data_IF_686789830561
#
_entry.id   IF_686789830561
#
_cell.length_a   1.000
_cell.length_b   1.000
_cell.length_c   1.000
_cell.angle_alpha   90.00
_cell.angle_beta   90.00
_cell.angle_gamma   90.00
#
_symmetry.space_group_name_H-M   'P 1'
#
loop_
_entity.id
_entity.type
_entity.pdbx_description
1 polymer ?
#
# COMPACT_ATOMS: atom_id res chain seq x y z
N UNK A 1 18.12 11.31 -5.13
CA UNK A 1 17.41 10.00 -5.09
C UNK A 1 16.69 8.89 -5.57
N UNK A 2 17.07 8.93 -6.78
CA UNK A 2 17.15 7.77 -7.34
C UNK A 2 18.38 6.77 -7.44
N UNK A 3 19.38 7.13 -6.82
CA UNK A 3 20.69 6.28 -6.65
C UNK A 3 20.39 5.37 -5.02
N UNK A 4 19.85 6.11 -4.36
CA UNK A 4 19.76 5.41 -2.90
C UNK A 4 18.70 4.66 -3.15
N UNK A 5 17.77 5.16 -3.72
CA UNK A 5 16.94 3.67 -4.38
C UNK A 5 17.23 2.55 -4.97
N UNK A 6 18.24 2.85 -5.86
CA UNK A 6 18.52 2.07 -6.93
C UNK A 6 19.55 0.80 -5.51
N UNK A 7 20.50 1.62 -4.65
CA UNK A 7 21.22 0.93 -3.86
C UNK A 7 20.01 0.05 -2.85
N UNK A 8 19.01 0.97 -2.37
CA UNK A 8 18.21 -0.30 -1.73
C UNK A 8 17.77 -1.45 -1.98
N UNK A 9 17.36 -1.03 -3.35
CA UNK A 9 16.29 -1.97 -4.25
C UNK A 9 17.58 -3.17 -4.34
N UNK A 10 18.43 -3.25 -4.85
CA UNK A 10 19.49 -4.43 -5.14
C UNK A 10 19.94 -4.91 -3.18
N UNK A 11 19.83 -4.41 -2.68
CA UNK A 11 20.48 -4.66 -1.51
C UNK A 11 19.23 -5.45 -0.62
N UNK A 12 18.14 -4.68 -0.42
CA UNK A 12 16.82 -5.43 -0.06
C UNK A 12 15.67 -5.69 -0.49
N UNK A 13 15.06 -5.12 -1.67
CA UNK A 13 14.05 -5.43 -2.53
C UNK A 13 13.99 -5.82 -3.50
N UNK A 14 14.79 -6.58 -3.91
CA UNK A 14 14.79 -7.90 -4.53
C UNK A 14 14.99 -8.81 -3.99
N UNK A 15 15.17 -8.94 -2.34
CA UNK A 15 15.38 -9.99 -1.26
C UNK A 15 14.18 -10.02 -0.56
N UNK A 16 13.66 -8.98 -0.24
CA UNK A 16 12.02 -8.83 0.14
C UNK A 16 10.57 -9.21 -1.06
N UNK A 17 11.14 -8.73 -2.55
CA UNK A 17 10.28 -9.30 -3.46
C UNK A 17 10.28 -11.06 -3.68
N UNK A 18 11.37 -11.48 -3.23
CA UNK A 18 11.94 -13.13 -3.15
C UNK A 18 11.27 -13.49 -2.37
N UNK A 19 11.26 -13.18 -0.83
CA UNK A 19 10.51 -13.78 0.27
C UNK A 19 9.10 -13.42 -0.23
N UNK A 20 8.77 -12.29 -0.47
CA UNK A 20 7.03 -12.04 -0.97
C UNK A 20 6.49 -13.62 -1.52
N UNK A 21 7.37 -13.49 -2.85
CA UNK A 21 7.14 -14.65 -3.74
C UNK A 21 7.39 -15.90 -3.07
N UNK A 22 7.63 -16.06 -2.29
CA UNK A 22 7.80 -17.84 -1.73
C UNK A 22 7.27 -17.67 -0.22
N UNK A 23 6.38 -16.65 -0.04
CA UNK A 23 5.70 -16.67 0.84
C UNK A 23 5.07 -18.00 1.52
N UNK A 24 5.39 -18.49 2.91
CA UNK A 24 4.92 -19.72 3.53
C UNK A 24 5.60 -21.22 2.84
N UNK A 25 6.73 -21.09 2.24
CA UNK A 25 8.01 -21.83 1.84
C UNK A 25 8.49 -22.60 3.08
N UNK A 26 8.85 -21.74 3.72
CA UNK A 26 9.56 -22.28 5.46
C UNK A 26 8.66 -22.38 6.48
N UNK A 27 7.87 -23.24 6.58
CA UNK A 27 6.97 -24.06 7.19
C UNK A 27 7.01 -24.58 8.19
N UNK A 28 7.89 -25.57 8.10
CA UNK A 28 8.21 -25.96 9.40
C UNK A 28 9.54 -25.43 10.49
N UNK A 29 9.61 -26.01 11.50
CA UNK A 29 10.37 -26.22 12.16
C UNK A 29 11.85 -26.70 12.10
N UNK A 30 12.99 -25.90 11.21
CA UNK A 30 14.16 -27.06 11.03
C UNK A 30 14.94 -26.78 12.13
N UNK A 31 15.64 -28.33 12.60
CA UNK A 31 16.54 -28.27 13.26
C UNK A 31 18.14 -28.46 12.33
N UNK A 32 18.51 -27.34 13.08
CA UNK A 32 19.94 -26.83 12.10
C UNK A 32 21.21 -27.31 13.35
N UNK A 33 22.31 -27.95 12.95
CA UNK A 33 23.46 -27.70 13.70
C UNK A 33 23.74 -26.26 13.54
N UNK A 34 24.12 -25.59 14.53
CA UNK A 34 25.20 -24.42 14.79
C UNK A 34 26.30 -24.83 15.19
N UNK A 35 27.27 -24.82 14.15
CA UNK A 35 28.66 -25.36 14.64
C UNK A 35 29.37 -24.09 15.33
N UNK A 36 28.98 -23.13 15.46
CA UNK A 36 29.33 -22.04 16.40
C UNK A 36 29.57 -21.98 18.13
N UNK A 37 28.12 -22.84 17.82
CA UNK A 37 27.78 -23.11 19.32
C UNK A 37 27.49 -24.95 19.70
N UNK A 38 27.83 -25.43 18.77
CA UNK A 38 27.73 -26.97 18.98
C UNK A 38 26.58 -27.66 19.66
N UNK A 39 25.90 -27.06 18.89
CA UNK A 39 24.30 -27.43 19.68
C UNK A 39 23.41 -27.40 18.47
N UNK A 40 22.53 -28.38 18.76
CA UNK A 40 21.10 -27.85 17.42
C UNK A 40 20.30 -27.20 17.44
N UNK A 41 19.74 -25.63 17.27
CA UNK A 41 19.03 -25.00 17.26
C UNK A 41 17.68 -25.15 16.32
N UNK A 42 16.73 -24.79 16.84
CA UNK A 42 15.77 -24.86 16.16
C UNK A 42 15.16 -23.72 15.55
N UNK A 43 15.11 -23.86 14.39
CA UNK A 43 15.33 -22.35 13.08
C UNK A 43 13.54 -22.22 13.54
N UNK A 44 13.07 -21.01 14.25
CA UNK A 44 11.61 -20.27 13.88
C UNK A 44 11.31 -20.59 12.13
N UNK A 45 9.92 -21.00 11.79
CA UNK A 45 9.44 -20.25 10.53
C UNK A 45 9.22 -18.97 10.21
N UNK A 46 9.77 -18.58 9.18
CA UNK A 46 9.43 -16.93 8.37
C UNK A 46 8.56 -16.77 9.31
N UNK A 47 8.01 -15.40 10.04
CA UNK A 47 7.00 -14.64 9.90
C UNK A 47 6.23 -14.63 8.82
N UNK A 48 5.47 -14.64 7.93
CA UNK A 48 4.97 -14.65 6.89
C UNK A 48 3.81 -13.24 6.62
N UNK A 49 3.40 -13.20 8.05
CA UNK A 49 2.81 -11.46 8.61
C UNK A 49 3.80 -10.41 7.89
N UNK A 50 5.05 -10.65 8.74
CA UNK A 50 6.00 -9.42 8.49
C UNK A 50 6.36 -9.54 6.74
N UNK A 51 6.88 -10.65 6.99
CA UNK A 51 7.42 -10.75 4.84
C UNK A 51 6.21 -10.00 4.13
N UNK A 52 4.93 -10.92 4.63
CA UNK A 52 3.38 -9.92 3.54
C UNK A 52 3.80 -8.00 3.64
N UNK A 53 3.61 -7.24 5.29
CA UNK A 53 3.64 -6.34 5.35
C UNK A 53 4.50 -5.81 4.51
N UNK A 54 5.86 -5.93 4.65
CA UNK A 54 7.39 -5.78 3.97
C UNK A 54 7.28 -5.70 2.59
N UNK A 55 6.88 -6.76 1.64
CA UNK A 55 6.52 -7.06 0.63
C UNK A 55 5.57 -6.61 0.41
N UNK A 56 4.03 -5.83 0.80
CA UNK A 56 3.50 -5.20 -0.09
C UNK A 56 4.12 -3.41 -0.05
N UNK A 57 4.83 -2.94 1.00
CA UNK A 57 5.22 -1.93 1.11
C UNK A 57 6.65 -1.72 0.03
N UNK A 58 6.75 -2.73 0.02
CA UNK A 58 8.27 -2.62 -1.01
C UNK A 58 7.50 -2.49 -2.69
N UNK A 59 6.77 -3.35 -2.95
CA UNK A 59 5.93 -3.35 -4.59
C UNK A 59 5.33 -1.24 -4.36
N UNK A 60 4.93 -1.13 -3.21
CA UNK A 60 4.36 0.33 -3.25
C UNK A 60 5.15 1.35 -3.11
N UNK A 61 6.20 0.82 -2.79
CA UNK A 61 7.63 1.75 -2.94
C UNK A 61 7.73 2.10 -4.64
N UNK A 62 8.34 0.67 -4.97
CA UNK A 62 8.40 0.17 -6.36
C UNK A 62 7.70 1.07 -7.50
N UNK A 63 6.35 0.97 -7.29
CA UNK A 63 5.40 1.63 -7.87
C UNK A 63 5.39 3.33 -7.83
N UNK A 64 5.51 4.00 -6.54
CA UNK A 64 5.59 5.47 -6.07
C UNK A 64 6.87 5.66 -7.20
N UNK A 65 7.73 5.19 -6.84
CA UNK A 65 9.55 5.62 -7.69
C UNK A 65 9.31 5.23 -9.26
N UNK A 66 8.52 4.41 -9.70
CA UNK A 66 8.50 4.58 -11.18
C UNK A 66 7.20 5.66 -11.60
N UNK A 67 6.22 5.81 -10.23
CA UNK A 67 5.54 6.92 -11.18
C UNK A 67 6.53 8.32 -11.34
N UNK A 68 6.96 8.60 -9.69
CA UNK A 68 8.29 9.71 -10.02
C UNK A 68 8.87 9.67 -11.06
N UNK A 69 9.29 8.97 -11.35
CA UNK A 69 10.86 8.84 -12.83
C UNK A 69 9.75 8.90 -13.89
N UNK A 70 8.44 8.55 -14.24
CA UNK A 70 7.76 8.78 -15.36
C UNK A 70 7.61 10.41 -15.34
N UNK A 71 6.57 10.89 -13.72
CA UNK A 71 7.03 12.39 -13.85
C UNK A 71 8.12 13.24 -14.11
N UNK A 72 9.47 12.86 -13.45
CA UNK A 72 10.55 13.33 -14.11
C UNK A 72 10.46 13.25 -15.69
N UNK A 73 10.52 12.26 -16.10
CA UNK A 73 10.65 12.28 -17.65
C UNK A 73 10.18 12.98 -18.52
N UNK A 74 8.86 13.28 -18.07
CA UNK A 74 7.73 14.16 -18.81
C UNK A 74 8.24 15.52 -18.32
N UNK A 75 8.23 15.96 -17.26
CA UNK A 75 9.04 17.30 -16.82
C UNK A 75 10.27 17.60 -17.85
N UNK A 76 10.98 16.41 -17.54
CA UNK A 76 12.51 16.71 -18.34
C UNK A 76 12.56 16.73 -20.07
N UNK A 77 11.54 16.41 -20.72
CA UNK A 77 10.93 16.33 -22.18
C UNK A 77 10.26 17.77 -22.31
N UNK A 78 9.62 18.15 -21.46
CA UNK A 78 9.02 19.56 -21.52
C UNK A 78 10.16 20.89 -21.45
N UNK A 79 11.06 20.97 -20.23
CA UNK A 79 12.12 21.31 -19.89
C UNK A 79 13.34 21.59 -21.32
N UNK A 80 13.67 20.32 -21.94
CA UNK A 80 14.30 20.38 -23.49
C UNK A 80 13.30 21.13 -24.61
N UNK A 81 12.12 21.04 -25.08
CA UNK A 81 11.55 21.80 -25.79
C UNK A 81 11.29 23.18 -25.49
N UNK A 82 10.91 23.65 -24.19
CA UNK A 82 11.34 24.67 -24.07
C UNK A 82 12.57 25.70 -24.36
N UNK A 83 13.67 24.85 -23.98
CA UNK A 83 15.02 25.09 -24.58
C UNK A 83 14.92 25.60 -25.80
N UNK A 84 14.75 24.16 -26.65
CA UNK A 84 14.72 24.16 -27.78
C UNK A 84 13.98 25.45 -28.70
N UNK A 85 13.25 26.03 -28.19
CA UNK A 85 12.58 26.98 -28.38
C UNK A 85 12.62 28.12 -28.34
N UNK A 86 13.73 28.33 -27.16
CA UNK A 86 14.19 29.49 -26.66
C UNK A 86 13.62 30.30 -25.32
N UNK A 87 12.15 29.64 -24.58
CA UNK A 87 11.93 30.07 -24.00
C UNK A 87 13.16 29.72 -22.48
N UNK A 88 12.63 30.22 -21.22
CA UNK A 88 13.39 30.74 -20.10
C UNK A 88 12.98 29.33 -19.37
N UNK A 89 13.90 28.56 -18.85
CA UNK A 89 13.76 27.56 -18.33
C UNK A 89 13.67 27.93 -16.81
N UNK A 90 12.88 27.88 -15.71
CA UNK A 90 13.16 27.80 -14.71
C UNK A 90 14.02 27.26 -13.79
N UNK A 91 15.31 28.47 -13.12
CA UNK A 91 16.02 27.36 -11.93
C UNK A 91 15.63 26.79 -11.10
N UNK A 92 16.09 25.51 -10.47
CA UNK A 92 15.88 24.88 -9.10
C UNK A 92 15.39 25.69 -7.94
N UNK A 93 15.69 27.07 -7.54
CA UNK A 93 15.59 27.65 -6.93
C UNK A 93 14.13 28.48 -7.12
N UNK A 94 14.10 28.93 -8.31
CA UNK A 94 12.47 29.07 -8.70
C UNK A 94 11.17 28.09 -8.80
N UNK A 95 11.63 26.95 -9.27
CA UNK A 95 11.01 25.85 -9.04
C UNK A 95 10.40 25.11 -7.76
N UNK A 96 11.17 25.70 -6.86
CA UNK A 96 11.09 24.85 -5.02
C UNK A 96 10.54 26.23 -4.83
N UNK A 97 10.39 27.92 -5.00
CA UNK A 97 9.74 29.18 -4.50
C UNK A 97 8.04 28.66 -5.33
N UNK A 98 8.48 28.01 -6.18
CA UNK A 98 6.90 28.35 -6.95
C UNK A 98 6.13 27.02 -6.21
N UNK A 99 6.66 25.49 -5.28
CA UNK A 99 5.72 24.98 -4.46
C UNK A 99 5.47 25.76 -3.40
N UNK A 100 5.93 27.07 -3.02
CA UNK A 100 5.24 27.53 -1.67
C UNK A 100 4.73 28.49 -1.84
N UNK A 101 4.21 29.33 -3.22
CA UNK A 101 3.66 30.18 -4.24
C UNK A 101 2.76 30.02 -4.97
N UNK A 102 2.76 30.07 -6.26
CA UNK A 102 2.15 29.35 -7.55
C UNK A 102 1.36 27.80 -7.01
N UNK A 103 2.05 27.16 -6.22
CA UNK A 103 1.83 25.63 -6.29
C UNK A 103 1.07 25.35 -4.41
N UNK A 104 0.73 26.29 -4.00
CA UNK A 104 0.98 25.96 -2.56
C UNK A 104 -0.29 24.69 -2.63
N UNK A 105 -1.50 24.95 -3.33
CA UNK A 105 -2.12 23.83 -2.94
C UNK A 105 -2.16 22.55 -3.12
N UNK A 106 -0.85 22.58 -4.01
CA UNK A 106 -0.28 21.07 -4.33
C UNK A 106 0.63 20.37 -3.27
N UNK A 107 1.17 21.05 -2.16
CA UNK A 107 2.05 20.94 -1.60
C UNK A 107 1.23 20.85 -0.17
N UNK A 108 0.01 21.35 -0.32
CA UNK A 108 -0.55 21.40 1.41
C UNK A 108 -1.31 19.96 1.18
N UNK A 109 -1.99 19.78 -0.12
CA UNK A 109 -2.54 18.49 -0.25
C UNK A 109 -1.58 16.73 -0.61
N UNK A 110 -0.50 17.52 -0.14
CA UNK A 110 0.63 16.06 -0.49
C UNK A 110 0.67 15.75 1.21
N UNK A 111 0.54 16.40 2.05
CA UNK A 111 0.42 15.58 3.51
C UNK A 111 -0.45 14.63 3.39
N UNK A 112 -1.92 15.24 3.49
CA UNK A 112 -3.27 15.02 3.87
C UNK A 112 -3.15 13.45 2.58
N UNK A 113 -2.82 12.85 1.48
CA UNK A 113 -2.72 12.36 0.67
C UNK A 113 -1.67 11.44 1.12
N UNK A 114 -0.63 11.53 1.82
CA UNK A 114 0.61 10.77 2.08
C UNK A 114 -0.24 9.50 3.32
N UNK A 115 -1.02 10.66 4.05
CA UNK A 115 -1.84 10.48 5.37
C UNK A 115 -2.90 9.17 4.53
N UNK A 116 -3.00 9.28 3.55
CA UNK A 116 -4.51 8.34 2.99
C UNK A 116 -3.91 7.49 2.50
N UNK A 117 -2.79 7.59 1.75
CA UNK A 117 -1.74 6.43 1.37
C UNK A 117 -1.06 5.36 2.16
N UNK A 118 -0.70 5.93 3.23
CA UNK A 118 -0.30 5.15 4.25
C UNK A 118 -1.26 4.43 5.83
N UNK A 119 -2.40 5.23 5.96
CA UNK A 119 -3.47 4.58 6.86
C UNK A 119 -4.27 4.22 6.26
N UNK A 120 -4.63 4.10 4.55
CA UNK A 120 -5.77 3.89 3.99
C UNK A 120 -5.36 2.64 3.00
N UNK A 121 -4.61 3.08 2.11
CA UNK A 121 -4.00 2.24 1.00
C UNK A 121 -3.22 1.48 1.50
N UNK A 122 -2.52 1.37 2.34
CA UNK A 122 -1.50 0.27 2.52
C UNK A 122 -2.00 -1.12 3.16
N UNK A 123 -2.93 -0.56 4.74
CA UNK A 123 -3.43 -1.73 5.37
C UNK A 123 -4.59 -2.30 4.31
N UNK A 124 -5.81 -1.92 3.40
CA UNK A 124 -6.27 -2.25 2.29
C UNK A 124 -5.88 -3.08 1.44
N UNK A 125 -4.57 -2.70 0.95
CA UNK A 125 -3.55 -3.71 0.03
C UNK A 125 -3.02 -4.98 0.29
N UNK A 126 -2.92 -4.77 2.39
CA UNK A 126 -2.75 -5.65 2.85
C UNK A 126 -3.56 -7.21 3.25
N UNK A 127 -4.64 -5.93 3.70
CA UNK A 127 -5.69 -7.17 3.48
C UNK A 127 -6.67 -7.80 2.60
N UNK A 128 -6.41 -7.61 1.31
CA UNK A 128 -6.37 -7.52 0.04
C UNK A 128 -5.72 -9.05 -0.03
N UNK A 129 -4.39 -8.57 0.23
CA UNK A 129 -3.13 -9.81 -0.26
C UNK A 129 -3.48 -10.95 0.55
N UNK A 130 -3.98 -10.45 2.22
CA UNK A 130 -3.91 -11.43 3.55
C UNK A 130 -5.43 -12.61 2.30
N UNK A 131 -6.40 -11.91 1.94
CA UNK A 131 -7.47 -13.14 1.55
C UNK A 131 -7.08 -13.85 0.55
N UNK A 132 -6.33 -13.94 0.11
CA UNK A 132 -4.95 -15.06 -1.00
C UNK A 132 -4.55 -15.77 -0.67
N UNK A 133 -3.91 -15.89 1.09
CA UNK A 133 -3.60 -16.77 1.89
C UNK A 133 -4.01 -17.82 2.55
N UNK A 134 -3.56 -18.83 2.93
CA UNK A 134 -4.03 -19.78 4.24
C UNK A 134 -4.35 -19.21 6.11
N UNK A 135 -4.42 -17.37 5.95
CA UNK A 135 -3.99 -17.29 7.07
C UNK A 135 -5.69 -18.04 7.96
N UNK A 136 -5.21 -18.52 9.12
CA UNK A 136 -6.47 -19.13 9.89
C UNK A 136 -6.23 -19.27 11.05
N UNK A 137 -6.94 -19.69 11.74
CA UNK A 137 -6.44 -19.91 13.47
C UNK A 137 -5.61 -20.69 13.69
N UNK A 138 -5.28 -21.37 12.56
CA UNK A 138 -4.26 -22.80 12.72
C UNK A 138 -2.57 -22.15 12.59
N UNK A 139 -3.08 -21.55 11.61
CA UNK A 139 -1.87 -20.84 10.59
C UNK A 139 -1.65 -19.34 10.83
N UNK A 140 -1.55 -18.83 12.62
CA UNK A 140 -1.35 -17.20 12.35
C UNK A 140 -0.16 -16.43 12.22
N UNK A 141 1.13 -17.23 12.04
CA UNK A 141 2.10 -16.79 11.79
C UNK A 141 2.92 -17.00 10.75
N UNK A 142 2.69 -18.50 10.37
CA UNK A 142 3.44 -19.25 9.09
C UNK A 142 1.98 -19.63 7.83
N UNK A 143 1.99 -18.75 7.22
CA UNK A 143 0.78 -18.77 5.89
C UNK A 143 1.35 -19.03 4.53
N UNK A 144 0.57 -19.19 3.65
CA UNK A 144 1.35 -19.31 2.15
C UNK A 144 -0.10 -18.74 1.36
N UNK A 145 0.61 -18.50 -0.22
CA UNK A 145 0.05 -18.12 -0.80
C UNK A 145 -0.64 -19.21 -0.96
N UNK A 146 -2.49 -19.29 -1.20
CA UNK A 146 -3.30 -20.28 -1.57
C UNK A 146 -3.87 -20.06 -2.79
N UNK A 147 -3.63 -18.41 -3.71
CA UNK A 147 -4.97 -17.86 -4.33
C UNK A 147 -6.40 -17.88 -4.20
N UNK A 148 -7.00 -18.31 -5.27
CA UNK A 148 -8.92 -18.24 -5.34
C UNK A 148 -9.34 -19.21 -3.89
N UNK A 149 -8.11 -20.40 -3.61
CA UNK A 149 -9.03 -21.53 -2.68
C UNK A 149 -9.97 -20.94 -1.30
N UNK A 150 -9.08 -19.73 -0.62
CA UNK A 150 -9.98 -19.59 0.47
C UNK A 150 -11.82 -18.85 -0.09
N UNK A 151 -11.61 -18.34 -1.20
CA UNK A 151 -12.59 -17.83 -1.83
C UNK A 151 -13.63 -18.58 -1.88
N UNK A 152 -13.53 -19.85 -3.07
CA UNK A 152 -13.91 -20.92 -3.16
C UNK A 152 -14.78 -21.78 -1.88
N UNK A 153 -13.85 -22.02 -0.64
CA UNK A 153 -14.58 -22.26 0.17
C UNK A 153 -15.82 -21.37 1.17
N UNK A 154 -15.30 -19.67 0.73
CA UNK A 154 -16.47 -19.18 1.56
C UNK A 154 -17.74 -18.89 0.62
N UNK A 155 -17.35 -19.10 -0.80
CA UNK A 155 -18.60 -18.89 -1.59
C UNK A 155 -19.12 -19.62 -1.57
N UNK A 156 -18.71 -21.09 -1.78
CA UNK A 156 -19.64 -22.36 -2.03
C UNK A 156 -19.35 -23.43 -1.26
N UNK A 157 -18.70 -23.29 -0.26
CA UNK A 157 -18.38 -24.40 1.03
C UNK A 157 -19.48 -23.77 1.70
N UNK A 158 -19.48 -24.36 3.40
CA UNK A 158 -19.85 -24.52 4.38
C UNK A 158 -20.34 -22.80 5.08
N UNK A 159 -19.51 -21.83 4.69
CA UNK A 159 -19.64 -20.47 5.05
C UNK A 159 -20.54 -19.49 4.30
N UNK A 160 -20.61 -20.45 2.85
CA UNK A 160 -22.02 -19.33 2.22
C UNK A 160 -23.02 -18.81 2.68
N UNK A 161 -23.49 -19.72 4.05
CA UNK A 161 -24.67 -19.63 4.00
C UNK A 161 -24.52 -18.69 5.17
N UNK A 162 -23.50 -17.99 6.07
CA UNK A 162 -23.50 -17.00 6.85
C UNK A 162 -23.02 -15.84 6.45
N UNK A 163 -22.03 -16.02 5.38
CA UNK A 163 -21.32 -15.12 4.41
C UNK A 163 -22.36 -14.24 3.75
N UNK A 164 -23.09 -14.72 2.75
CA UNK A 164 -24.05 -13.82 2.12
C UNK A 164 -25.24 -12.96 2.97
N UNK A 165 -25.62 -13.25 3.65
CA UNK A 165 -26.58 -12.37 4.72
C UNK A 165 -25.33 -11.62 5.29
N UNK A 166 -24.34 -11.89 6.23
CA UNK A 166 -23.56 -10.76 6.54
C UNK A 166 -22.90 -9.33 5.48
N UNK A 167 -22.41 -9.88 4.27
CA UNK A 167 -21.91 -9.55 2.74
C UNK A 167 -24.00 -8.42 2.94
N UNK A 168 -24.74 -9.17 2.93
CA UNK A 168 -26.25 -8.25 2.49
C UNK A 168 -26.11 -7.12 3.61
N UNK A 169 -25.96 -7.41 4.55
CA UNK A 169 -26.20 -6.40 5.85
C UNK A 169 -24.86 -5.19 5.64
N UNK A 170 -23.69 -5.90 5.65
CA UNK A 170 -23.09 -4.66 5.47
C UNK A 170 -22.94 -3.77 4.32
N UNK A 171 -23.24 -4.23 3.27
CA UNK A 171 -24.16 -3.02 2.55
C UNK A 171 -24.55 -2.36 2.23
N UNK A 172 -26.25 -2.60 3.27
CA UNK A 172 -26.82 -2.31 3.53
C UNK A 172 -26.48 -0.74 4.87
N UNK A 173 -25.73 -1.03 5.70
CA UNK A 173 -25.04 -0.35 6.23
C UNK A 173 -24.17 0.77 5.67
N UNK A 174 -23.49 0.41 4.68
CA UNK A 174 -22.55 1.06 4.21
C UNK A 174 -23.06 2.52 3.11
N UNK A 175 -24.49 1.61 2.77
CA UNK A 175 -25.06 2.72 1.92
C UNK A 175 -26.04 3.88 2.79
N UNK A 176 -26.24 3.08 3.95
CA UNK A 176 -27.18 3.99 5.09
C UNK A 176 -26.14 5.13 5.66
N UNK A 177 -25.17 4.78 6.29
CA UNK A 177 -23.80 5.35 6.55
C UNK A 177 -23.43 6.75 5.77
N UNK A 178 -23.35 6.04 4.41
CA UNK A 178 -22.77 6.86 3.95
C UNK A 178 -24.30 8.01 2.94
N UNK A 179 -25.68 7.54 3.06
CA UNK A 179 -26.62 8.66 2.86
C UNK A 179 -26.40 9.52 3.53
N UNK A 180 -26.54 8.85 5.51
CA UNK A 180 -26.85 9.91 6.25
C UNK A 180 -25.43 11.06 6.56
N UNK A 181 -24.17 10.21 6.00
CA UNK A 181 -23.23 11.18 5.98
C UNK A 181 -23.15 12.55 5.39
N UNK A 182 -23.22 11.91 3.87
CA UNK A 182 -23.62 13.10 2.96
C UNK A 182 -24.76 14.14 3.13
N UNK A 183 -25.96 13.58 3.67
CA UNK A 183 -27.37 14.64 3.81
C UNK A 183 -26.99 15.49 5.15
N UNK A 184 -26.53 15.11 5.95
CA UNK A 184 -25.91 15.72 7.11
C UNK A 184 -24.89 17.11 6.63
N UNK A 185 -23.88 16.26 6.18
CA UNK A 185 -22.92 17.05 5.18
C UNK A 185 -23.21 18.42 4.37
N UNK A 186 -24.16 18.04 3.77
CA UNK A 186 -24.88 19.44 2.80
C UNK A 186 -25.61 19.97 3.64
N UNK A 187 -26.54 19.92 4.80
CA UNK A 187 -26.92 20.38 5.75
C UNK A 187 -26.22 21.03 6.29
N UNK A 188 -25.11 20.93 7.09
CA UNK A 188 -24.18 21.55 7.73
C UNK A 188 -23.07 22.31 6.93
N UNK A 189 -23.12 22.38 5.35
CA UNK A 189 -22.36 23.31 4.76
C UNK A 189 -23.57 24.37 4.29
N UNK A 190 -24.62 24.41 3.80
CA UNK A 190 -25.93 24.94 3.85
C UNK A 190 -26.00 26.01 5.18
N UNK A 191 -26.17 25.52 5.99
CA UNK A 191 -26.01 26.42 7.68
C UNK A 191 -24.97 27.11 7.93
N UNK A 192 -23.67 26.88 7.66
CA UNK A 192 -22.65 27.81 7.67
C UNK A 192 -22.16 28.43 6.44
N UNK A 193 -23.19 28.50 5.56
CA UNK A 193 -22.65 29.68 4.33
C UNK A 193 -24.21 29.99 4.36
N UNK A 194 -25.18 30.14 5.48
CA UNK A 194 -26.50 30.93 5.36
C UNK A 194 -26.03 32.10 6.32
N UNK A 195 -26.01 33.48 5.77
CA UNK A 195 -25.25 34.50 6.14
C UNK A 195 -26.16 35.12 7.73
N UNK A 196 -26.45 34.41 8.30
CA UNK A 196 -27.29 34.81 9.60
C UNK A 196 -27.10 34.16 11.28
N UNK A 197 -25.66 33.36 11.07
CA UNK A 197 -24.93 32.74 12.47
C UNK A 197 -24.13 33.68 12.75
#
# INVERSE_FOLDING_TARGET
SEVVFIIWFIFSGISTLSMLATLGTNKTKKVVYDAAQGVYVTKQPSNSVLILLFGVLAVMLCIAIICLYIVNLKSTRHNYILKRDGEHIPTNMQELKSLFDSRLHATLMFLPLLGILFFTVLPTIFMISMAFTNYDRQHPIAFSWTGFQAFGNVLGGDLAGTFFPVLGWTLVWAVAATATTFFFGVLLALLIESKGI
#
